data_IF_044079674766
#
_entry.id   IF_044079674766
#
_cell.length_a   1.000
_cell.length_b   1.000
_cell.length_c   1.000
_cell.angle_alpha   90.00
_cell.angle_beta   90.00
_cell.angle_gamma   90.00
#
_symmetry.space_group_name_H-M   'P 1'
#
loop_
_entity.id
_entity.type
_entity.pdbx_description
1 polymer ?
#
# COMPACT_ATOMS: atom_id res chain seq x y z
N UNK A 1 11.19 37.37 -21.13
CA UNK A 1 10.31 36.29 -21.69
C UNK A 1 11.58 35.22 -21.47
N UNK A 2 11.35 34.00 -20.94
CA UNK A 2 12.11 33.17 -20.48
C UNK A 2 12.00 32.27 -22.01
N UNK A 3 13.62 32.20 -22.33
CA UNK A 3 13.83 31.59 -23.43
C UNK A 3 14.09 30.30 -23.02
N UNK A 4 13.17 29.10 -23.83
CA UNK A 4 13.52 27.99 -23.97
C UNK A 4 14.03 27.31 -24.72
N UNK A 5 15.31 27.18 -24.30
CA UNK A 5 16.90 26.43 -24.87
C UNK A 5 16.24 25.50 -26.59
N UNK A 6 16.48 25.94 -27.71
CA UNK A 6 16.10 24.81 -28.60
C UNK A 6 16.36 23.55 -28.96
N UNK A 7 17.11 22.79 -28.06
CA UNK A 7 17.37 21.68 -27.36
C UNK A 7 17.53 21.10 -26.12
N UNK A 8 17.18 20.36 -25.82
CA UNK A 8 17.99 20.38 -24.24
C UNK A 8 19.40 19.46 -24.81
N UNK A 9 20.14 20.31 -24.51
CA UNK A 9 21.73 19.63 -24.51
C UNK A 9 22.15 19.55 -23.03
N UNK A 10 22.40 18.09 -23.11
CA UNK A 10 22.90 17.26 -21.59
C UNK A 10 22.97 15.81 -21.96
N UNK A 11 24.13 15.49 -20.77
CA UNK A 11 24.16 14.20 -20.12
C UNK A 11 22.82 13.47 -19.52
N UNK A 12 22.14 14.87 -19.16
CA UNK A 12 20.76 14.65 -18.21
C UNK A 12 19.47 13.98 -19.62
N UNK A 13 19.68 13.95 -20.71
CA UNK A 13 18.62 13.05 -21.48
C UNK A 13 18.81 11.63 -21.52
N UNK A 14 20.45 10.92 -21.11
CA UNK A 14 20.48 9.81 -21.17
C UNK A 14 19.73 9.43 -19.62
N UNK A 15 19.82 9.96 -18.77
CA UNK A 15 19.17 9.64 -17.69
C UNK A 15 17.97 9.64 -17.32
N UNK A 16 17.24 10.07 -18.60
CA UNK A 16 15.70 10.74 -18.64
C UNK A 16 15.54 9.70 -19.40
N UNK A 17 15.70 9.49 -20.44
CA UNK A 17 15.18 8.18 -21.25
C UNK A 17 15.89 6.77 -20.46
N UNK A 18 16.55 6.88 -20.17
CA UNK A 18 16.78 5.15 -18.88
C UNK A 18 15.11 5.45 -18.25
N UNK A 19 14.86 6.14 -17.47
CA UNK A 19 14.19 6.43 -16.76
C UNK A 19 12.75 6.27 -17.27
N UNK A 20 12.56 6.47 -18.38
CA UNK A 20 11.20 6.19 -19.44
C UNK A 20 11.29 5.12 -19.61
N UNK A 21 12.59 4.30 -20.04
CA UNK A 21 12.59 3.29 -20.01
C UNK A 21 12.16 2.03 -19.41
N UNK A 22 12.68 2.58 -18.11
CA UNK A 22 12.51 1.74 -16.92
C UNK A 22 10.95 1.53 -16.60
N UNK A 23 10.39 3.07 -16.85
CA UNK A 23 8.34 3.00 -16.34
C UNK A 23 7.54 2.36 -17.76
N UNK A 24 8.53 2.49 -18.80
CA UNK A 24 7.44 1.49 -19.83
C UNK A 24 7.61 0.16 -20.06
N UNK A 25 8.71 -0.22 -18.94
CA UNK A 25 8.90 -1.92 -18.82
C UNK A 25 7.92 -2.63 -17.60
N UNK A 26 7.17 -1.54 -17.10
CA UNK A 26 5.90 -1.81 -16.20
C UNK A 26 4.89 -2.02 -16.90
N UNK A 27 4.46 -3.53 -16.51
CA UNK A 27 3.21 -3.93 -17.72
C UNK A 27 1.74 -3.34 -17.07
N UNK A 28 1.05 -3.21 -18.31
CA UNK A 28 -0.17 -2.49 -17.64
C UNK A 28 -1.02 -2.79 -16.51
N UNK A 29 -1.17 -4.18 -16.59
CA UNK A 29 -2.22 -4.85 -15.38
C UNK A 29 -1.58 -4.72 -14.00
N UNK A 30 0.14 -3.91 -13.72
CA UNK A 30 0.53 -3.58 -12.48
C UNK A 30 -0.09 -1.86 -12.27
N UNK A 31 -0.47 -0.89 -13.60
CA UNK A 31 -0.87 -0.16 -13.61
C UNK A 31 -2.38 0.12 -13.16
N UNK A 32 -3.03 -0.39 -13.50
CA UNK A 32 -4.80 -0.67 -13.28
C UNK A 32 -4.90 -1.38 -11.64
N UNK A 33 -4.04 -2.45 -11.20
CA UNK A 33 -4.15 -2.83 -9.87
C UNK A 33 -3.74 -1.98 -8.96
N UNK A 34 -4.90 -1.68 -7.89
CA UNK A 34 -4.46 -0.51 -6.52
C UNK A 34 -3.57 -1.60 -5.78
N UNK A 35 -3.05 -2.75 -6.05
CA UNK A 35 -2.15 -3.59 -5.36
C UNK A 35 -0.80 -3.82 -5.72
N UNK A 36 -0.17 -3.41 -5.33
CA UNK A 36 1.66 -2.98 -5.69
C UNK A 36 1.92 -5.14 -5.74
N UNK A 37 2.66 -4.93 -6.97
CA UNK A 37 3.01 -6.69 -7.50
C UNK A 37 4.28 -7.05 -5.79
N UNK A 38 4.52 -6.39 -4.98
CA UNK A 38 5.24 -7.08 -4.34
C UNK A 38 4.54 -7.29 -2.83
N UNK A 39 2.80 -6.76 -2.92
CA UNK A 39 2.06 -7.43 -2.05
C UNK A 39 1.18 -8.26 -2.36
N UNK A 40 1.18 -8.76 -3.78
CA UNK A 40 -0.20 -10.14 -4.46
C UNK A 40 0.78 -11.25 -3.48
N UNK A 41 -0.25 -11.45 -2.88
CA UNK A 41 -0.05 -12.97 -2.41
C UNK A 41 0.10 -12.81 -0.99
N UNK A 42 0.55 -11.68 -0.24
CA UNK A 42 0.77 -11.45 0.75
C UNK A 42 -0.73 -11.26 2.30
N UNK A 43 -1.28 -11.40 1.62
CA UNK A 43 -2.89 -11.32 2.33
C UNK A 43 -2.43 -12.50 3.26
N UNK A 44 -2.74 -11.92 4.73
CA UNK A 44 -2.62 -12.78 5.76
C UNK A 44 -4.39 -13.37 5.89
N UNK A 45 -3.99 -14.88 6.29
CA UNK A 45 -5.19 -15.56 6.60
C UNK A 45 -6.24 -14.78 7.96
N UNK A 46 -7.54 -14.11 7.00
CA UNK A 46 -8.21 -13.34 8.81
C UNK A 46 -8.08 -14.07 10.02
N UNK A 47 -8.20 -13.80 10.88
CA UNK A 47 -8.06 -14.07 12.21
C UNK A 47 -9.48 -14.44 12.77
N UNK A 48 -10.25 -15.37 13.48
CA UNK A 48 -11.67 -15.03 13.69
C UNK A 48 -11.85 -13.93 14.71
N UNK A 49 -12.56 -13.00 14.55
CA UNK A 49 -13.35 -11.99 14.69
C UNK A 49 -14.05 -12.50 16.02
N UNK A 50 -14.67 -11.70 17.30
CA UNK A 50 -15.54 -11.66 17.87
C UNK A 50 -16.75 -10.87 17.33
N UNK A 51 -18.15 -11.80 17.44
CA UNK A 51 -18.86 -10.79 16.57
C UNK A 51 -18.93 -9.47 17.27
N UNK A 52 -19.24 -8.39 16.46
CA UNK A 52 -19.32 -6.77 17.09
C UNK A 52 -20.61 -6.72 18.07
N UNK A 53 -20.69 -6.62 19.55
CA UNK A 53 -21.51 -7.00 20.16
C UNK A 53 -21.53 -8.58 21.30
N UNK A 54 -20.15 -9.14 20.98
CA UNK A 54 -20.55 -9.91 21.62
C UNK A 54 -20.16 -9.60 23.04
N UNK A 55 -19.37 -8.46 23.35
CA UNK A 55 -18.74 -7.88 24.51
C UNK A 55 -20.06 -7.66 25.39
N UNK A 56 -20.20 -8.40 26.66
CA UNK A 56 -20.98 -8.33 28.16
C UNK A 56 -20.86 -6.76 28.53
N UNK A 57 -21.60 -5.78 27.69
CA UNK A 57 -21.84 -4.26 27.91
C UNK A 57 -22.52 -3.73 29.19
N UNK A 58 -23.33 -5.03 29.35
CA UNK A 58 -24.54 -4.95 30.53
C UNK A 58 -23.78 -5.88 32.15
N UNK A 59 -22.48 -6.10 31.94
CA UNK A 59 -21.76 -6.87 33.03
C UNK A 59 -21.31 -5.63 33.83
N UNK A 60 -21.38 -5.42 35.13
CA UNK A 60 -20.89 -4.23 36.13
C UNK A 60 -18.95 -4.86 35.66
N UNK A 61 -18.05 -3.79 35.73
CA UNK A 61 -16.44 -3.72 35.33
C UNK A 61 -16.33 -4.79 37.23
N UNK A 62 -16.72 -4.55 38.15
CA UNK A 62 -16.44 -5.01 39.19
C UNK A 62 -16.71 -6.62 39.64
N UNK A 63 -17.26 -7.35 38.38
CA UNK A 63 -17.63 -8.69 38.03
C UNK A 63 -16.53 -9.24 37.45
N UNK A 64 -15.40 -8.27 36.32
CA UNK A 64 -14.27 -8.69 35.61
C UNK A 64 -12.87 -9.86 36.49
N UNK A 65 -12.84 -9.16 37.76
CA UNK A 65 -12.37 -9.85 38.61
C UNK A 65 -12.61 -10.87 39.53
N UNK A 66 -12.78 -12.63 39.03
CA UNK A 66 -12.64 -13.84 39.86
C UNK A 66 -13.41 -14.60 38.79
N UNK A 67 -11.87 -14.97 38.29
CA UNK A 67 -11.71 -16.70 37.48
C UNK A 67 -10.93 -16.81 36.85
N UNK A 68 -9.16 -16.99 37.82
CA UNK A 68 -8.11 -17.31 36.94
C UNK A 68 -7.62 -18.03 38.34
N UNK A 69 -8.30 -19.66 37.93
CA UNK A 69 -7.48 -20.79 39.09
C UNK A 69 -7.12 -21.88 38.04
#
# INVERSE_FOLDING_TARGET
MTSIPDAPDGEDLAALREEIDRLKAIPEEELVDPTPASLKGRELEPEPTDAIGSEKWDRPASEESLGQE
#
